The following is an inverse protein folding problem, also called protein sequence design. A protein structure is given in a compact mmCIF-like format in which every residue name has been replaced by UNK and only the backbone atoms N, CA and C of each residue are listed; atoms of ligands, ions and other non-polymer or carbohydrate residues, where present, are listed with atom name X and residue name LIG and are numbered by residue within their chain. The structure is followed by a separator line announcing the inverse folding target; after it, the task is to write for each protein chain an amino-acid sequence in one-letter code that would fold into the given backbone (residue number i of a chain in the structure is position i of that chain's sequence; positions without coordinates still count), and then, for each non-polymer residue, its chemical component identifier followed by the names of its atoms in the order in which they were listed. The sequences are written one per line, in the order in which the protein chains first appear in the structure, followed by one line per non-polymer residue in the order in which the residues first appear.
data_IF_162643780505
#
_entry.id   IF_162643780505
#
_cell.length_a   1.000
_cell.length_b   1.000
_cell.length_c   1.000
_cell.angle_alpha   90.00
_cell.angle_beta   90.00
_cell.angle_gamma   90.00
#
_symmetry.space_group_name_H-M   'P 1'
#
loop_
_entity.id
_entity.type
_entity.pdbx_description
1 polymer ?
#
# COMPACT_ATOMS: atom_id res chain seq x y z
N UNK A 1 -16.37 1.90 7.31
CA UNK A 1 -15.38 2.06 6.12
C UNK A 1 -15.24 1.01 5.75
N UNK A 2 -15.41 1.07 4.33
CA UNK A 2 -15.01 -0.15 3.43
C UNK A 2 -13.46 -0.54 3.90
N UNK A 3 -12.85 -1.85 3.65
CA UNK A 3 -11.39 -2.06 4.00
C UNK A 3 -10.72 -1.13 3.00
N UNK A 4 -11.01 -1.06 1.73
CA UNK A 4 -10.08 0.01 1.57
C UNK A 4 -9.97 1.58 1.64
N UNK A 5 -11.06 1.87 1.98
CA UNK A 5 -11.05 2.87 3.32
C UNK A 5 -9.89 2.82 4.35
N UNK A 6 -9.99 1.93 5.03
CA UNK A 6 -8.96 1.65 6.01
C UNK A 6 -7.39 1.74 5.57
N UNK A 7 -7.38 0.62 4.43
CA UNK A 7 -6.25 0.79 3.80
C UNK A 7 -5.74 2.16 3.99
N UNK A 8 -6.44 3.09 2.86
CA UNK A 8 -5.74 4.61 3.03
C UNK A 8 -5.76 5.07 4.22
N UNK A 9 -6.56 5.15 5.20
CA UNK A 9 -7.09 5.91 6.47
C UNK A 9 -5.95 6.08 7.28
N UNK A 10 -4.85 5.03 7.30
CA UNK A 10 -3.57 5.29 7.49
C UNK A 10 -2.59 6.69 7.48
N UNK A 11 -2.86 7.48 5.84
CA UNK A 11 -2.06 8.02 5.36
C UNK A 11 -3.17 9.59 5.66
N UNK A 12 -4.44 9.49 6.48
CA UNK A 12 -4.91 10.38 6.79
C UNK A 12 -4.73 10.61 8.04
N UNK A 13 -3.67 11.23 8.19
CA UNK A 13 -3.16 11.87 9.71
C UNK A 13 -3.98 12.20 10.72
N UNK A 14 -4.71 13.29 10.03
CA UNK A 14 -5.55 14.24 10.91
C UNK A 14 -6.91 13.51 11.34
N UNK A 15 -7.10 12.55 10.38
CA UNK A 15 -8.30 11.44 10.56
C UNK A 15 -9.95 12.48 9.98
N UNK A 16 -9.57 13.52 9.03
CA UNK A 16 -10.92 14.01 8.47
C UNK A 16 -11.38 13.79 7.32
N UNK A 17 -11.17 12.61 7.04
CA UNK A 17 -11.55 11.99 5.82
C UNK A 17 -10.66 12.77 4.43
N UNK A 18 -9.72 13.13 4.73
CA UNK A 18 -8.62 14.05 3.29
C UNK A 18 -7.28 13.74 3.44
N UNK A 19 -6.84 13.32 2.68
CA UNK A 19 -5.48 13.18 2.72
C UNK A 19 -4.89 14.12 1.65
N UNK A 20 -3.88 14.53 2.25
CA UNK A 20 -3.33 15.45 1.23
C UNK A 20 -1.62 15.08 1.35
N UNK A 21 -1.19 15.75 0.11
CA UNK A 21 0.73 15.58 -0.09
C UNK A 21 1.34 15.40 0.58
N UNK A 22 1.03 16.15 1.59
CA UNK A 22 2.27 16.12 3.40
C UNK A 22 1.36 14.77 3.96
N UNK A 23 0.62 14.45 3.82
CA UNK A 23 0.37 13.23 5.00
C UNK A 23 0.57 11.71 4.62
N UNK A 24 0.13 11.89 2.88
CA UNK A 24 0.84 11.10 2.09
C UNK A 24 2.18 10.49 1.75
N UNK A 25 3.08 12.34 2.49
CA UNK A 25 4.59 12.01 1.87
C UNK A 25 5.16 11.16 4.13
N UNK A 26 4.19 12.11 4.85
CA UNK A 26 3.92 11.41 6.30
C UNK A 26 4.14 10.19 6.37
N UNK A 27 3.59 9.46 5.84
CA UNK A 27 2.88 8.03 5.58
C UNK A 27 4.12 7.27 5.08
N UNK A 28 4.18 7.44 3.97
CA UNK A 28 5.75 6.84 3.55
C UNK A 28 6.74 6.90 4.67
N UNK A 29 7.39 8.07 5.23
CA UNK A 29 8.14 7.87 6.10
C UNK A 29 7.79 7.23 6.89
N UNK A 30 6.86 7.21 7.69
CA UNK A 30 6.49 6.58 8.75
C UNK A 30 6.98 5.29 8.56
N UNK A 31 6.50 4.57 7.50
CA UNK A 31 6.58 3.05 7.64
C UNK A 31 8.13 2.77 6.86
N UNK A 32 8.66 3.50 7.06
CA UNK A 32 10.68 3.47 6.53
C UNK A 32 10.92 3.77 5.20
N UNK A 33 10.18 4.46 4.30
CA UNK A 33 10.66 4.86 3.05
C UNK A 33 11.50 6.16 3.15
N UNK A 34 12.28 6.02 2.27
CA UNK A 34 13.24 7.17 2.21
C UNK A 34 12.77 9.35 1.71
N UNK A 35 12.98 9.94 2.12
CA UNK A 35 12.94 11.42 2.18
C UNK A 35 12.74 11.82 0.77
N UNK A 36 13.21 11.00 0.11
CA UNK A 36 13.34 11.50 -1.96
C UNK A 36 12.34 10.99 -2.15
N UNK A 37 12.08 9.44 -2.34
CA UNK A 37 11.22 8.26 -2.44
C UNK A 37 9.71 9.16 -2.38
N UNK A 38 9.95 9.12 -0.64
CA UNK A 38 8.34 9.81 -0.19
C UNK A 38 7.80 10.23 -0.78
N UNK A 39 8.75 11.79 -1.16
CA UNK A 39 8.31 13.08 -2.05
C UNK A 39 7.89 12.70 -3.23
N UNK A 40 8.59 11.61 -4.55
CA UNK A 40 7.75 11.00 -5.50
C UNK A 40 6.74 10.28 -5.40
N UNK A 41 6.68 9.33 -4.67
CA UNK A 41 5.40 9.03 -4.59
C UNK A 41 4.40 9.86 -3.75
N UNK A 42 4.14 10.42 -2.96
CA UNK A 42 3.21 11.58 -2.52
C UNK A 42 2.67 12.20 -3.72
N UNK A 43 3.47 12.86 -4.80
CA UNK A 43 3.52 13.54 -5.80
C UNK A 43 2.64 12.74 -7.04
N UNK A 44 2.94 11.64 -7.46
CA UNK A 44 2.71 10.73 -8.28
C UNK A 44 1.13 9.88 -7.68
N UNK A 45 0.85 9.47 -6.27
CA UNK A 45 -0.24 9.23 -6.10
C UNK A 45 -1.37 9.85 -6.18
N UNK A 46 -0.69 11.86 -5.45
CA UNK A 46 -1.75 12.21 -5.58
C UNK A 46 -2.19 12.72 -6.99
N UNK A 47 -1.22 12.71 -8.10
CA UNK A 47 -1.56 12.99 -9.65
C UNK A 47 -2.23 12.24 -10.53
N UNK A 48 -2.33 10.92 -9.82
CA UNK A 48 -3.27 9.83 -10.42
C UNK A 48 -4.84 9.88 -9.50
N UNK A 49 -4.77 9.99 -7.82
CA UNK A 49 -5.53 9.79 -7.17
C UNK A 49 -6.64 11.01 -7.20
N UNK A 50 -5.79 12.13 -6.85
CA UNK A 50 -6.98 13.55 -7.22
C UNK A 50 -7.80 13.91 -7.85
N UNK A 51 -7.74 13.59 -9.14
CA UNK A 51 -8.55 13.62 -10.27
C UNK A 51 -9.62 12.73 -9.89
N UNK A 52 -9.13 11.44 -9.55
CA UNK A 52 -10.41 10.64 -9.26
C UNK A 52 -11.72 10.43 -7.94
N UNK A 53 -11.02 10.88 -7.18
CA UNK A 53 -11.38 10.97 -5.61
C UNK A 53 -12.02 12.15 -5.25
N UNK A 54 -12.09 12.75 -6.01
CA UNK A 54 -12.68 14.53 -5.76
C UNK A 54 -14.51 14.27 -5.61
N UNK A 55 -14.65 15.02 -4.58
CA UNK A 55 -16.41 15.20 -4.66
C UNK A 55 -16.95 15.40 -5.76
N UNK A 56 -18.29 14.99 -6.21
CA UNK A 56 -18.79 15.61 -7.27
C UNK A 56 -19.14 17.37 -7.24
N UNK A 57 -18.94 18.01 -8.46
CA UNK A 57 -19.15 19.11 -8.15
C UNK A 57 -17.66 19.98 -8.19
N UNK A 58 -16.36 19.34 -7.35
CA UNK A 58 -15.85 20.19 -7.72
C UNK A 58 -14.71 20.60 -8.83
N UNK A 59 -14.23 21.68 -8.65
CA UNK A 59 -13.08 22.59 -9.85
C UNK A 59 -11.35 22.29 -9.53
N UNK A 60 -11.07 21.79 -10.55
CA UNK A 60 -9.51 21.71 -10.58
C UNK A 60 -9.27 23.20 -9.72
N UNK A 61 -7.64 23.42 -9.47
CA UNK A 61 -6.69 21.98 -9.38
C UNK A 61 -7.26 20.89 -8.19
N UNK A 62 -7.10 19.55 -8.51
CA UNK A 62 -7.00 18.40 -7.95
C UNK A 62 -5.98 18.20 -7.20
N UNK A 63 -5.55 18.55 -5.63
CA UNK A 63 -4.59 18.23 -4.88
C UNK A 63 -4.72 17.19 -3.70
N UNK A 64 -5.99 16.87 -3.25
CA UNK A 64 -6.56 15.96 -2.10
C UNK A 64 -7.24 14.89 -2.57
N UNK A 65 -6.73 13.57 -1.41
CA UNK A 65 -7.37 12.49 -1.71
C UNK A 65 -8.61 12.18 -0.82
N UNK A 66 -9.91 11.98 -1.12
CA UNK A 66 -10.65 12.08 -0.01
C UNK A 66 -11.22 10.70 -0.43
N UNK A 67 -10.95 10.06 1.15
CA UNK A 67 -11.18 8.95 1.44
C UNK A 67 -12.44 8.44 1.01
N UNK A 68 -13.76 8.93 1.25
CA UNK A 68 -15.26 8.31 1.26
C UNK A 68 -14.95 7.93 -0.61
N UNK A 69 -14.68 8.68 -1.22
CA UNK A 69 -14.56 8.10 -2.91
C UNK A 69 -13.52 7.47 -3.25
N UNK A 70 -12.37 6.59 -2.52
CA UNK A 70 -11.16 5.69 -2.70
C UNK A 70 -11.59 5.10 -3.79
N UNK A 71 -12.72 4.10 -3.75
CA UNK A 71 -13.35 3.04 -4.70
C UNK A 71 -13.36 3.58 -5.92
N UNK A 72 -13.22 4.93 -6.21
CA UNK A 72 -13.33 4.91 -7.44
C UNK A 72 -11.88 5.38 -8.15
N UNK A 73 -10.79 4.93 -7.45
CA UNK A 73 -9.41 4.63 -7.80
C UNK A 73 -9.22 3.35 -8.00
N UNK A 74 -10.16 2.34 -7.69
CA UNK A 74 -9.80 0.34 -8.09
C UNK A 74 -9.26 0.64 -9.41
N UNK A 75 -8.62 -0.17 -9.73
CA UNK A 75 -7.73 -0.51 -11.21
C UNK A 75 -7.84 -1.66 -11.75
N UNK A 76 -8.08 -1.94 -13.27
CA UNK A 76 -7.96 -3.36 -13.62
C UNK A 76 -7.56 -4.19 -13.29
N UNK A 77 -5.63 -3.88 -13.40
CA UNK A 77 -5.02 -4.42 -12.88
C UNK A 77 -4.65 -5.15 -11.18
N UNK A 78 -5.75 -5.11 -10.40
CA UNK A 78 -5.66 -4.96 -9.36
C UNK A 78 -5.77 -6.57 -9.12
N UNK A 79 -5.84 -7.08 -8.08
CA UNK A 79 -5.84 -8.59 -7.49
C UNK A 79 -7.46 -8.68 -7.75
N UNK A 80 -8.30 -7.99 -7.76
CA UNK A 80 -9.42 -8.14 -7.72
C UNK A 80 -10.33 -8.76 -6.19
N UNK A 81 -9.15 -8.57 -4.91
CA UNK A 81 -9.27 -9.07 -3.55
C UNK A 81 -10.12 -7.67 -2.98
N UNK A 82 -10.42 -6.41 -3.64
CA UNK A 82 -11.68 -5.35 -3.39
C UNK A 82 -13.02 -5.58 -4.50
N UNK A 83 -13.61 -5.73 -3.80
CA UNK A 83 -14.78 -5.19 -4.92
C UNK A 83 -14.76 -3.73 -5.23
N UNK A 84 -15.89 -3.33 -6.02
CA UNK A 84 -15.90 -2.42 -6.83
C UNK A 84 -16.17 -1.12 -5.84
N UNK A 85 -16.66 -1.16 -4.47
CA UNK A 85 -16.61 -0.90 -3.56
C UNK A 85 -15.80 -0.62 -2.91
N UNK A 86 -14.93 -1.05 -2.99
CA UNK A 86 -13.64 -1.37 -2.18
C UNK A 86 -13.97 -2.37 -0.85
N UNK A 87 -14.69 -3.02 -0.72
CA UNK A 87 -14.66 -4.31 0.44
C UNK A 87 -13.59 -5.28 0.03
N UNK A 88 -13.71 -5.52 1.05
CA UNK A 88 -12.56 -7.06 0.98
C UNK A 88 -13.39 -8.28 0.43
N UNK A 89 -12.75 -8.89 -0.50
CA UNK A 89 -13.21 -10.58 -0.82
C UNK A 89 -12.45 -11.70 -0.29
N UNK A 90 -12.67 -12.04 0.67
CA UNK A 90 -12.24 -13.17 1.13
C UNK A 90 -11.57 -14.82 0.24
N UNK A 91 -12.57 -14.82 -0.69
CA UNK A 91 -12.28 -15.83 -1.98
C UNK A 91 -11.10 -15.32 -2.98
N UNK A 92 -11.15 -14.02 -3.08
CA UNK A 92 -10.03 -13.57 -4.78
C UNK A 92 -8.87 -13.36 -3.62
N UNK A 93 -8.85 -12.75 -2.39
CA UNK A 93 -7.78 -13.37 -1.57
C UNK A 93 -6.77 -14.49 -1.29
N UNK A 94 -7.36 -15.35 -0.87
CA UNK A 94 -7.12 -17.02 -1.09
C UNK A 94 -6.81 -17.56 -2.10
N UNK A 95 -7.49 -16.99 -3.12
CA UNK A 95 -7.05 -17.27 -4.98
C UNK A 95 -5.68 -16.70 -5.10
N UNK A 96 -4.95 -15.95 -4.69
CA UNK A 96 -3.89 -15.57 -4.59
C UNK A 96 -2.27 -16.41 -4.24
N UNK A 97 -3.01 -16.87 -3.13
CA UNK A 97 -1.75 -17.83 -2.65
C UNK A 97 -2.53 -19.14 -2.97
N UNK A 98 -3.22 -19.51 -3.51
CA UNK A 98 -3.49 -20.83 -4.16
C UNK A 98 -2.62 -20.97 -5.46
N UNK A 99 -3.21 -19.94 -6.10
CA UNK A 99 -2.48 -19.56 -7.97
C UNK A 99 -1.04 -19.30 -7.34
N UNK A 100 0.33 -18.76 -6.44
CA UNK A 100 0.81 -18.19 -7.02
C UNK A 100 2.11 -18.77 -6.03
N UNK A 101 1.44 -19.24 -4.79
CA UNK A 101 2.43 -19.49 -3.44
C UNK A 101 2.60 -21.23 -3.71
N UNK A 102 4.43 -21.53 -4.90
CA UNK A 102 4.62 -22.64 -4.81
C UNK A 102 5.61 -22.72 -4.39
N UNK A 103 6.07 -21.73 -3.26
CA UNK A 103 7.49 -22.35 -2.43
C UNK A 103 6.87 -22.58 -1.07
N UNK A 104 6.01 -22.08 -0.39
CA UNK A 104 5.40 -21.92 0.81
C UNK A 104 3.71 -21.84 0.69
N UNK A 105 2.80 -22.49 0.58
CA UNK A 105 1.55 -21.77 1.09
C UNK A 105 0.80 -21.16 0.91
N UNK A 106 1.70 -20.62 2.08
CA UNK A 106 0.51 -18.74 2.86
C UNK A 106 1.67 -17.81 2.59
N UNK A 107 2.46 -17.50 2.04
CA UNK A 107 3.19 -16.56 1.81
C UNK A 107 4.16 -16.74 -0.25
N UNK A 108 4.27 -15.40 -0.30
CA UNK A 108 4.76 -15.07 -1.79
C UNK A 108 6.34 -14.68 -1.17
N UNK A 109 7.01 -15.28 -2.47
CA UNK A 109 8.57 -14.43 -2.78
C UNK A 109 8.32 -13.21 -3.96
N UNK A 110 9.59 -12.65 -3.99
CA UNK A 110 9.39 -11.50 -4.91
C UNK A 110 8.94 -12.24 -6.16
N UNK A 111 9.36 -13.17 -6.84
CA UNK A 111 8.60 -13.36 -7.84
C UNK A 111 7.51 -14.14 -8.30
N UNK A 112 7.17 -14.98 -7.15
CA UNK A 112 5.71 -15.24 -6.95
C UNK A 112 5.12 -13.80 -7.12
N UNK A 113 5.34 -12.48 -6.88
CA UNK A 113 4.42 -11.95 -6.59
C UNK A 113 4.39 -10.86 -7.93
N UNK A 114 5.77 -11.27 -8.60
CA UNK A 114 5.89 -10.43 -10.05
C UNK A 114 4.63 -11.49 -10.98
N UNK A 115 5.09 -13.14 -10.85
CA UNK A 115 3.91 -13.69 -11.51
C UNK A 115 2.40 -13.26 -11.04
N UNK A 116 2.28 -13.28 -10.08
CA UNK A 116 0.65 -12.32 -9.90
C UNK A 116 0.20 -11.45 -10.62
N UNK A 117 1.78 -10.61 -10.68
CA UNK A 117 1.30 -9.24 -11.16
C UNK A 117 0.78 -9.10 -12.44
N UNK A 118 2.36 -9.69 -13.08
CA UNK A 118 1.75 -10.14 -14.52
C UNK A 118 0.49 -11.27 -15.03
N UNK A 119 0.07 -12.28 -14.57
CA UNK A 119 -0.96 -12.57 -14.47
C UNK A 119 -2.07 -11.71 -14.44
N UNK A 120 -2.34 -10.69 -13.46
CA UNK A 120 -3.58 -9.87 -13.11
C UNK A 120 -3.61 -8.85 -14.23
N UNK A 121 -2.17 -8.19 -15.55
CA UNK A 121 -2.32 -7.29 -16.40
C UNK A 121 -3.44 -7.42 -16.54
N UNK A 122 -4.85 -6.07 -16.89
CA UNK A 122 -5.62 -6.13 -17.38
C UNK A 122 -5.10 -5.98 -19.20
N UNK A 123 -5.53 -6.10 -20.14
CA UNK A 123 -5.45 -6.19 -21.93
C UNK A 123 -6.23 -4.72 -21.97
N UNK A 124 -7.17 -4.49 -21.61
CA UNK A 124 -7.86 -3.47 -22.17
C UNK A 124 -7.55 -2.28 -20.88
N UNK A 125 -6.87 -1.90 -20.15
CA UNK A 125 -6.37 -1.07 -19.17
C UNK A 125 -4.92 -1.09 -18.46
N UNK A 126 -3.86 -0.63 -19.86
CA UNK A 126 -2.56 -1.40 -19.42
C UNK A 126 -2.05 -0.04 -18.52
N UNK A 127 -2.63 1.09 -18.29
CA UNK A 127 -2.43 2.32 -17.68
C UNK A 127 -2.11 1.85 -16.11
N UNK A 128 -2.82 0.96 -16.04
CA UNK A 128 -2.97 0.38 -14.42
C UNK A 128 -1.81 -0.78 -14.13
N UNK A 129 -0.78 -0.92 -15.32
CA UNK A 129 -0.24 -1.99 -15.13
C UNK A 129 0.93 -1.42 -13.76
N UNK A 130 1.82 -0.81 -14.44
CA UNK A 130 2.58 0.32 -13.71
C UNK A 130 2.49 0.29 -11.80
N UNK A 131 1.28 0.97 -11.65
CA UNK A 131 0.31 0.95 -10.56
C UNK A 131 0.30 0.05 -9.65
N UNK A 132 0.12 -1.27 -10.31
CA UNK A 132 0.15 -2.28 -9.57
C UNK A 132 1.02 -3.08 -9.12
N UNK A 133 2.04 -2.94 -9.66
CA UNK A 133 3.63 -3.46 -9.90
C UNK A 133 4.56 -2.69 -8.61
N UNK A 134 4.40 -1.39 -8.59
CA UNK A 134 4.95 -0.44 -7.69
C UNK A 134 4.56 -0.62 -6.46
N UNK A 135 2.48 -0.45 -6.46
CA UNK A 135 2.07 -0.92 -4.71
C UNK A 135 2.91 -2.33 -4.00
N UNK A 136 2.87 -3.75 -5.41
CA UNK A 136 2.94 -4.64 -4.39
C UNK A 136 4.69 -5.02 -4.54
N UNK A 137 4.89 -4.29 -5.33
CA UNK A 137 6.87 -4.37 -4.88
C UNK A 137 7.11 -3.29 -3.55
N UNK A 138 6.37 -2.69 -3.58
CA UNK A 138 7.17 -1.40 -2.33
C UNK A 138 6.72 -2.24 -1.00
N UNK A 139 5.18 -2.95 -1.21
CA UNK A 139 4.95 -3.64 0.28
C UNK A 139 5.77 -4.92 0.53
N UNK A 140 6.20 -5.58 -0.73
CA UNK A 140 6.94 -6.88 -0.47
C UNK A 140 8.11 -6.29 -0.32
N UNK A 141 9.16 -5.49 -0.33
CA UNK A 141 10.39 -4.69 -0.04
C UNK A 141 10.19 -4.58 1.20
N UNK A 142 9.44 -3.77 2.54
CA UNK A 142 8.71 -3.04 3.29
C UNK A 142 8.88 -4.54 4.22
N UNK A 143 7.43 -5.58 3.76
CA UNK A 143 6.79 -6.31 4.68
C UNK A 143 7.29 -8.02 4.56
N UNK A 144 8.43 -8.35 3.63
CA UNK A 144 8.56 -9.63 3.69
C UNK A 144 9.55 -9.48 4.67
N UNK A 145 9.70 -11.05 5.40
CA UNK A 145 10.74 -11.95 6.75
C UNK A 145 11.83 -12.20 6.29
N UNK A 146 12.45 -12.10 7.30
CA UNK A 146 14.25 -12.36 6.95
C UNK A 146 14.34 -13.45 6.01
N UNK A 147 13.26 -14.10 5.90
CA UNK A 147 13.84 -15.40 4.78
C UNK A 147 13.09 -14.85 3.13
N UNK A 148 12.69 -14.02 3.14
CA UNK A 148 12.07 -13.21 1.61
C UNK A 148 10.58 -14.36 1.13
N UNK A 149 10.18 -14.05 2.43
CA UNK A 149 8.64 -14.55 2.28
C UNK A 149 7.83 -13.58 2.80
N UNK A 150 7.01 -12.75 1.90
CA UNK A 150 5.47 -12.01 2.45
C UNK A 150 4.33 -13.06 2.79
N UNK A 151 4.32 -12.93 3.94
CA UNK A 151 3.49 -14.09 4.66
C UNK A 151 1.90 -13.78 4.04
N UNK A 152 1.08 -14.54 4.10
CA UNK A 152 -0.53 -14.37 4.01
C UNK A 152 -1.22 -13.24 5.00
N UNK A 153 -0.91 -13.73 6.04
CA UNK A 153 -1.30 -12.63 6.86
C UNK A 153 -0.98 -11.15 7.08
N UNK A 154 0.58 -10.94 6.43
CA UNK A 154 1.01 -9.47 6.02
C UNK A 154 0.51 -9.21 4.74
N UNK A 155 0.37 -9.80 3.86
CA UNK A 155 -0.31 -9.63 2.82
C UNK A 155 -1.82 -8.81 2.68
N UNK A 156 -2.45 -9.47 3.85
CA UNK A 156 -4.17 -9.77 4.23
C UNK A 156 -4.16 -8.35 5.03
N UNK A 157 -3.07 -7.69 6.03
CA UNK A 157 -2.98 -6.22 6.52
C UNK A 157 -2.98 -5.28 5.33
N UNK A 158 -2.35 -5.82 4.45
CA UNK A 158 -2.14 -4.56 2.84
C UNK A 158 -3.56 -4.07 2.59
N UNK A 159 -4.93 -4.94 3.21
CA UNK A 159 -6.73 -4.79 2.38
C UNK A 159 -7.01 -3.86 3.37
N UNK A 160 -6.45 -4.02 4.70
CA UNK A 160 -7.27 -3.34 5.94
C UNK A 160 -6.55 -2.19 6.38
N UNK A 161 -5.11 -2.08 5.95
CA UNK A 161 -4.06 -0.86 6.04
C UNK A 161 -3.54 -1.26 7.40
N UNK A 162 -3.65 -2.69 8.20
CA UNK A 162 -2.67 -3.08 9.60
C UNK A 162 -1.38 -3.13 9.15
N UNK A 163 -0.95 -3.94 7.83
CA UNK A 163 0.40 -3.49 7.64
C UNK A 163 1.21 -2.28 8.24
N UNK A 164 0.65 -2.05 7.53
CA UNK A 164 1.27 -0.19 7.79
C UNK A 164 1.75 0.47 8.88
N UNK A 165 0.76 -0.27 10.23
CA UNK A 165 0.47 0.15 11.88
C UNK A 165 1.99 -0.96 12.40
N UNK A 166 2.19 -1.85 11.81
CA UNK A 166 3.07 -2.66 12.02
C UNK A 166 4.24 -2.49 11.18
N UNK A 167 4.39 -1.69 10.46
CA UNK A 167 5.43 -1.05 9.72
C UNK A 167 6.50 -0.09 10.64
N UNK A 168 5.17 0.83 10.70
CA UNK A 168 5.54 2.20 11.61
C UNK A 168 5.75 2.26 13.05
N UNK A 169 5.48 0.95 13.56
CA UNK A 169 6.15 0.76 14.88
C UNK A 169 7.40 -0.41 14.76
N UNK A 170 7.75 -0.90 13.93
CA UNK A 170 8.73 -1.64 13.92
C UNK A 170 9.56 -0.18 13.18
N UNK A 171 9.56 0.85 12.42
CA UNK A 171 10.11 1.33 12.10
C UNK A 171 11.16 2.56 13.01
N UNK A 172 9.21 2.76 13.62
CA UNK A 172 10.35 3.24 15.45
C UNK A 172 10.84 2.53 16.41
N UNK A 173 10.73 1.26 16.34
CA UNK A 173 11.74 0.82 17.51
C UNK A 173 12.88 0.35 17.03
N UNK A 174 13.24 0.29 15.44
CA UNK A 174 14.45 0.24 14.92
C UNK A 174 15.34 1.66 14.67
N UNK A 175 14.58 2.71 15.20
CA UNK A 175 15.36 3.82 15.01
C UNK A 175 16.04 4.17 16.59
N UNK A 176 14.62 3.93 17.45
CA UNK A 176 14.91 3.92 18.90
C UNK A 176 16.77 3.05 19.41
N UNK A 177 16.67 1.72 18.88
CA UNK A 177 17.62 0.61 18.49
C UNK A 177 19.24 1.59 18.61
N UNK A 178 19.32 2.10 17.08
CA UNK A 178 20.13 2.56 16.48
C UNK A 178 20.36 3.80 17.47
N UNK A 179 19.72 4.61 17.88
CA UNK A 179 19.88 5.56 18.57
C UNK A 179 20.64 5.24 20.44
N UNK A 180 20.23 4.08 20.72
CA UNK A 180 20.63 3.40 21.87
C UNK A 180 21.67 3.01 21.65
N UNK A 181 22.16 2.48 20.97
CA UNK A 181 23.40 2.03 20.45
C UNK A 181 24.62 2.73 20.19
N UNK A 182 24.31 4.11 19.33
CA UNK A 182 25.17 4.69 19.50
C UNK A 182 25.55 5.74 20.71
N UNK A 183 24.19 6.06 21.59
CA UNK A 183 24.65 6.29 22.92
C UNK A 183 25.89 5.53 24.04
N UNK A 184 25.93 4.11 23.62
CA UNK A 184 26.29 3.15 24.20
C UNK A 184 27.66 3.39 23.89
N UNK A 185 28.00 3.67 22.76
CA UNK A 185 29.06 3.31 22.34
C UNK A 185 30.10 4.35 22.20
N UNK A 186 29.59 5.53 22.87
CA UNK A 186 30.18 7.35 22.95
C UNK A 186 30.88 6.95 24.50
N UNK A 187 30.91 5.76 25.47
CA UNK A 187 31.44 5.59 26.79
C UNK A 187 32.27 4.89 26.34
#
# INVERSE_FOLDING_TARGET
MTELQKHVSFFDRNKDGIITPLETFQGFVAIGCEIAFSSAAASTVHGALAPLTNPPGALPPYVNIYVKYIHKAIHGSDTGAYDSKGRFVQEKFDEIFTKHAHIKRDALTLPEVEEMLTFNRDPLDPASWPAAEAEWQLIYQLAHDRYGFLTKERARGIYDGTIFVELEERWKSQGSDALSDLSAAAF
#
